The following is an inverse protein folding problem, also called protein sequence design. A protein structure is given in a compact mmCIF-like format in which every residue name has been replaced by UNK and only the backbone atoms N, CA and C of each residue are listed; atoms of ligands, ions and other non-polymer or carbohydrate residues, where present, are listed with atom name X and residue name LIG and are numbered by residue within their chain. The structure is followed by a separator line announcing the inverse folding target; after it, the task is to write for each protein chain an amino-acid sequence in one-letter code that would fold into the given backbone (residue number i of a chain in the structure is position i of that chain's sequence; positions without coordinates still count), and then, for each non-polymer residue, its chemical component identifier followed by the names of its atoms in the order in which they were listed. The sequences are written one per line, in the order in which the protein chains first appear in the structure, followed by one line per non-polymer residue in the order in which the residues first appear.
data_IF_394524398837
#
_entry.id   IF_394524398837
#
_cell.length_a   1.000
_cell.length_b   1.000
_cell.length_c   1.000
_cell.angle_alpha   90.00
_cell.angle_beta   90.00
_cell.angle_gamma   90.00
#
_symmetry.space_group_name_H-M   'P 1'
#
loop_
_entity.id
_entity.type
_entity.pdbx_description
1 polymer ?
#
# COMPACT_ATOMS: atom_id res chain seq x y z
N UNK A 1 13.10 14.12 21.72
CA UNK A 1 11.91 13.15 21.25
C UNK A 1 13.38 12.30 20.87
N UNK A 2 13.22 10.67 20.83
CA UNK A 2 13.69 9.82 20.20
C UNK A 2 13.97 9.76 18.89
N UNK A 3 14.98 9.08 18.38
CA UNK A 3 15.34 9.56 17.04
C UNK A 3 14.19 8.40 16.03
N UNK A 4 13.20 7.45 16.43
CA UNK A 4 12.27 7.10 15.75
C UNK A 4 11.27 7.52 15.78
N UNK A 5 10.59 8.26 16.61
CA UNK A 5 9.61 9.43 16.68
C UNK A 5 9.71 10.73 15.92
N UNK A 6 11.06 11.39 15.62
CA UNK A 6 11.75 12.17 14.99
C UNK A 6 11.28 11.70 13.87
N UNK A 7 11.78 10.18 12.95
CA UNK A 7 11.57 9.82 12.26
C UNK A 7 10.03 9.90 11.72
N UNK A 8 9.17 9.17 12.26
CA UNK A 8 8.13 9.19 12.17
C UNK A 8 7.02 10.57 12.36
N UNK A 9 6.78 11.50 12.31
CA UNK A 9 6.46 12.75 13.07
C UNK A 9 7.19 13.43 11.59
N UNK A 10 8.39 13.54 10.97
CA UNK A 10 9.24 13.94 10.05
C UNK A 10 8.74 12.96 8.40
N UNK A 11 7.91 12.58 8.55
CA UNK A 11 7.38 11.59 7.32
C UNK A 11 6.68 12.79 6.22
N UNK A 12 7.19 12.82 5.47
CA UNK A 12 6.35 13.33 3.83
C UNK A 12 6.79 12.48 2.54
N UNK A 13 5.45 12.51 1.41
CA UNK A 13 6.28 12.02 0.31
C UNK A 13 6.49 12.24 -0.89
N UNK A 14 8.12 12.12 -0.83
CA UNK A 14 9.06 12.37 -2.02
C UNK A 14 8.64 12.07 -3.03
N UNK A 15 8.40 12.98 -4.19
CA UNK A 15 8.14 12.33 -5.79
C UNK A 15 9.21 12.77 -6.69
N UNK A 16 10.21 13.46 -6.06
CA UNK A 16 11.54 13.57 -6.98
C UNK A 16 12.62 13.23 -6.15
N UNK A 17 13.18 12.46 -6.82
CA UNK A 17 14.66 11.76 -6.57
C UNK A 17 15.82 12.29 -7.43
N UNK A 18 16.81 12.17 -6.92
CA UNK A 18 18.38 12.35 -7.57
C UNK A 18 18.37 11.24 -8.32
N UNK A 19 18.90 11.45 -9.26
CA UNK A 19 19.57 10.20 -10.54
C UNK A 19 21.35 9.46 -8.97
N UNK A 20 20.49 8.90 -8.02
CA UNK A 20 21.64 8.26 -7.49
C UNK A 20 21.07 7.06 -6.99
N UNK A 21 22.34 5.88 -7.54
CA UNK A 21 22.06 4.35 -7.07
C UNK A 21 21.75 4.40 -5.62
N UNK A 22 21.32 3.66 -5.21
CA UNK A 22 21.18 2.86 -3.34
C UNK A 22 21.85 1.88 -3.52
N UNK A 23 22.13 2.26 -2.26
CA UNK A 23 23.94 1.40 -1.57
C UNK A 23 23.03 -0.39 -1.39
N UNK A 24 23.75 -1.41 -1.82
CA UNK A 24 22.88 -2.69 -1.69
C UNK A 24 22.85 -2.47 0.19
N UNK A 25 23.89 -2.33 0.95
CA UNK A 25 23.49 -2.61 2.59
C UNK A 25 22.62 -1.52 2.90
N UNK A 26 22.13 -0.29 2.80
CA UNK A 26 20.93 0.25 2.86
C UNK A 26 19.62 -0.48 1.94
N UNK A 27 19.82 -0.97 1.04
CA UNK A 27 19.07 -1.83 0.69
C UNK A 27 18.32 -2.90 2.04
N UNK A 28 19.32 -3.81 2.17
CA UNK A 28 19.42 -5.24 3.08
C UNK A 28 18.60 -4.21 4.08
N UNK A 29 19.24 -3.08 5.01
CA UNK A 29 18.79 -2.63 6.31
C UNK A 29 17.22 -2.33 5.92
N UNK A 30 16.68 -2.19 4.71
CA UNK A 30 15.29 -2.03 4.26
C UNK A 30 14.38 -3.34 4.88
N UNK A 31 15.29 -4.38 3.93
CA UNK A 31 14.34 -5.59 3.48
C UNK A 31 14.47 -6.27 5.18
N UNK A 32 15.55 -6.08 5.88
CA UNK A 32 15.27 -6.87 7.14
C UNK A 32 14.67 -6.38 8.01
N UNK A 33 14.34 -4.77 7.99
CA UNK A 33 12.72 -4.18 8.83
C UNK A 33 11.82 -4.10 8.41
N UNK A 34 11.91 -4.52 7.48
CA UNK A 34 10.30 -5.19 6.76
C UNK A 34 10.13 -6.65 6.93
N UNK A 35 10.95 -7.39 7.13
CA UNK A 35 10.96 -8.67 7.75
C UNK A 35 11.20 -8.66 8.90
N UNK A 36 11.06 -7.93 10.04
CA UNK A 36 11.30 -7.80 11.06
C UNK A 36 9.95 -7.53 11.99
N UNK A 37 8.35 -7.18 10.95
CA UNK A 37 7.58 -6.94 10.93
C UNK A 37 6.61 -8.26 11.17
N UNK A 38 5.57 -7.75 12.40
CA UNK A 38 5.08 -9.22 13.41
C UNK A 38 4.09 -9.76 11.84
N UNK A 39 4.07 -10.68 11.89
CA UNK A 39 2.36 -11.45 11.02
C UNK A 39 1.43 -12.10 11.65
N UNK A 40 0.33 -12.66 11.35
CA UNK A 40 -0.78 -13.19 11.72
C UNK A 40 -0.44 -14.50 11.77
N UNK A 41 -0.26 -15.04 12.95
CA UNK A 41 0.19 -16.30 13.43
C UNK A 41 1.68 -16.78 12.82
N UNK A 42 2.27 -15.60 13.07
CA UNK A 42 3.63 -15.89 12.34
C UNK A 42 3.82 -16.85 11.16
N UNK A 43 2.83 -16.31 10.03
CA UNK A 43 2.48 -17.00 9.07
C UNK A 43 3.36 -16.52 7.76
N UNK A 44 4.10 -15.40 8.13
CA UNK A 44 5.18 -14.51 7.20
C UNK A 44 4.59 -14.53 5.81
N UNK A 45 3.27 -14.24 5.62
CA UNK A 45 2.83 -14.02 4.01
C UNK A 45 2.81 -12.55 3.38
N UNK A 46 4.03 -12.11 3.39
CA UNK A 46 4.70 -10.79 3.07
C UNK A 46 5.86 -11.44 1.99
N UNK A 47 5.69 -11.05 0.32
CA UNK A 47 6.61 -11.09 -0.35
C UNK A 47 7.19 -9.79 -1.41
N UNK A 48 8.05 -8.99 -1.02
CA UNK A 48 8.85 -7.90 -1.44
C UNK A 48 9.46 -8.72 -2.64
N UNK A 49 9.19 -7.70 -3.91
CA UNK A 49 9.91 -8.12 -5.45
C UNK A 49 10.37 -6.19 -5.26
N UNK A 50 12.07 -6.76 -5.19
CA UNK A 50 12.57 -5.42 -5.32
C UNK A 50 12.85 -5.28 -7.37
N UNK A 51 12.88 -4.19 -7.72
CA UNK A 51 12.28 -3.85 -9.38
C UNK A 51 13.65 -3.29 -9.20
N UNK A 52 14.63 -3.48 -9.74
CA UNK A 52 16.14 -2.77 -10.26
C UNK A 52 16.27 -2.40 -11.62
N UNK A 53 15.53 -3.55 -12.16
CA UNK A 53 15.52 -3.39 -14.10
C UNK A 53 14.43 -2.20 -14.60
N UNK A 54 15.50 -0.97 -15.44
CA UNK A 54 14.59 0.08 -16.04
C UNK A 54 13.38 -0.40 -17.23
N UNK A 55 13.43 -1.25 -17.69
CA UNK A 55 12.93 -1.59 -18.54
C UNK A 55 10.93 -2.01 -17.41
N UNK A 56 11.59 -2.56 -16.96
CA UNK A 56 10.51 -2.98 -15.59
C UNK A 56 9.88 -2.08 -14.94
N UNK A 57 10.40 -1.05 -14.08
CA UNK A 57 10.50 -0.12 -13.58
C UNK A 57 9.56 0.65 -14.67
N UNK A 58 9.88 0.87 -15.94
CA UNK A 58 9.08 1.45 -16.89
C UNK A 58 8.13 1.09 -17.59
N UNK A 59 7.62 -0.15 -17.76
CA UNK A 59 6.41 -0.69 -17.90
C UNK A 59 5.19 -1.02 -16.35
N UNK A 60 6.25 -0.63 -15.29
CA UNK A 60 4.92 -0.80 -14.05
C UNK A 60 4.31 0.61 -14.11
N UNK A 61 5.70 1.68 -14.03
CA UNK A 61 5.38 3.16 -14.29
C UNK A 61 3.77 3.55 -15.48
N UNK A 62 4.28 2.84 -16.48
CA UNK A 62 2.98 2.83 -17.63
C UNK A 62 1.50 2.24 -16.63
N UNK A 63 1.26 1.06 -16.18
CA UNK A 63 0.44 0.76 -16.02
C UNK A 63 -0.04 1.43 -14.47
N UNK A 64 0.57 2.40 -13.85
CA UNK A 64 0.80 3.07 -12.88
C UNK A 64 0.08 4.43 -13.29
N UNK A 65 -0.53 4.82 -14.29
CA UNK A 65 -1.26 6.02 -15.12
C UNK A 65 0.16 7.10 -15.13
N UNK A 66 1.43 6.50 -15.97
CA UNK A 66 2.82 7.47 -16.12
C UNK A 66 3.61 7.73 -14.51
N UNK A 67 3.33 7.36 -13.56
CA UNK A 67 3.78 7.85 -12.85
C UNK A 67 5.14 8.11 -12.37
N UNK A 68 6.10 9.05 -13.19
CA UNK A 68 7.08 8.94 -13.42
C UNK A 68 8.20 8.63 -12.31
N UNK A 69 8.26 9.07 -10.99
CA UNK A 69 8.79 8.85 -10.10
C UNK A 69 9.23 7.20 -9.44
N UNK A 70 8.32 6.26 -10.06
CA UNK A 70 8.40 4.98 -10.00
C UNK A 70 9.60 4.62 -11.52
N UNK A 71 10.05 5.34 -12.38
CA UNK A 71 10.99 4.93 -13.12
C UNK A 71 12.26 5.73 -12.47
N UNK A 72 12.36 7.27 -11.76
CA UNK A 72 13.09 8.24 -11.48
C UNK A 72 13.68 7.57 -9.73
N UNK A 73 12.72 6.88 -9.01
CA UNK A 73 13.34 6.50 -7.88
C UNK A 73 14.33 5.42 -8.00
N UNK A 74 15.42 5.18 -6.81
CA UNK A 74 16.74 4.39 -7.00
C UNK A 74 16.21 2.94 -7.29
N UNK A 75 15.02 2.41 -6.41
CA UNK A 75 14.51 1.45 -6.28
C UNK A 75 13.06 1.19 -5.78
N UNK A 76 12.70 0.61 -6.88
CA UNK A 76 10.94 0.39 -7.04
C UNK A 76 10.91 -0.86 -6.00
N UNK A 77 10.14 -0.88 -4.96
CA UNK A 77 9.61 -2.14 -4.19
C UNK A 77 8.27 -2.68 -4.34
N UNK A 78 7.71 -4.05 -4.62
CA UNK A 78 6.47 -4.04 -4.43
C UNK A 78 6.00 -5.52 -3.97
N UNK A 79 5.49 -4.94 -2.88
CA UNK A 79 4.86 -5.48 -1.74
C UNK A 79 3.13 -6.45 -2.14
N UNK A 80 3.51 -7.76 -1.62
CA UNK A 80 2.68 -8.50 -2.18
C UNK A 80 1.82 -9.46 -0.98
N UNK A 81 0.93 -9.86 -0.72
CA UNK A 81 0.47 -10.77 0.27
C UNK A 81 0.30 -12.11 0.02
N UNK A 82 0.87 -13.05 0.20
CA UNK A 82 1.65 -14.17 -0.07
C UNK A 82 1.53 -15.14 0.38
N UNK A 83 0.57 -16.19 0.12
CA UNK A 83 -0.11 -17.17 1.13
C UNK A 83 0.86 -18.61 -0.28
N UNK A 84 1.64 -18.54 -0.67
CA UNK A 84 2.14 -19.67 -1.80
C UNK A 84 2.86 -19.96 -0.72
N UNK A 85 3.86 -19.58 0.46
CA UNK A 85 4.51 -20.46 1.43
C UNK A 85 3.74 -21.18 2.25
N UNK A 86 2.79 -20.62 2.67
CA UNK A 86 1.63 -21.13 3.63
C UNK A 86 1.10 -22.22 2.90
N UNK A 87 0.43 -22.33 1.67
CA UNK A 87 0.51 -23.62 0.46
C UNK A 87 1.44 -24.37 1.04
N UNK A 88 2.64 -24.41 0.27
CA UNK A 88 3.81 -25.11 1.00
C UNK A 88 3.79 -25.95 2.26
N UNK A 89 3.68 -25.01 2.97
CA UNK A 89 3.76 -25.55 4.18
C UNK A 89 2.58 -26.73 4.84
N UNK A 90 1.50 -26.58 3.67
CA UNK A 90 0.01 -27.62 4.19
C UNK A 90 1.00 -28.52 3.65
N UNK A 91 1.23 -28.37 2.27
CA UNK A 91 1.70 -29.58 1.48
C UNK A 91 2.69 -30.16 2.30
N UNK A 92 4.06 -29.82 2.97
CA UNK A 92 4.36 -30.08 3.64
C UNK A 92 3.78 -31.52 4.89
N UNK A 93 3.19 -30.56 5.71
CA UNK A 93 1.95 -31.39 6.79
C UNK A 93 1.07 -32.26 6.15
N UNK A 94 1.24 -32.67 4.98
CA UNK A 94 0.47 -33.72 4.42
C UNK A 94 -1.28 -33.10 4.51
N UNK A 95 -1.43 -32.27 4.38
CA UNK A 95 -2.78 -31.74 4.23
C UNK A 95 -3.14 -31.68 2.65
N UNK A 96 -4.36 -31.27 2.12
CA UNK A 96 -4.78 -31.35 1.09
C UNK A 96 -5.04 -29.91 0.25
N UNK A 97 -4.82 -29.78 -1.09
CA UNK A 97 -4.78 -29.03 -1.94
C UNK A 97 -6.33 -28.02 -1.45
N UNK A 98 -7.27 -28.72 -1.61
CA UNK A 98 -8.92 -28.75 -1.31
C UNK A 98 -9.16 -28.27 0.32
N UNK A 99 -7.97 -28.45 1.49
CA UNK A 99 -8.16 -27.95 2.31
C UNK A 99 -7.72 -26.20 2.73
N UNK A 100 -6.49 -26.03 1.98
CA UNK A 100 -6.02 -24.84 1.38
C UNK A 100 -7.17 -23.83 0.57
N UNK A 101 -7.49 -24.55 -0.69
CA UNK A 101 -8.16 -23.96 -1.26
C UNK A 101 -9.69 -22.95 -0.55
N UNK A 102 -10.01 -24.10 0.49
CA UNK A 102 -11.10 -23.95 1.07
C UNK A 102 -10.08 -22.41 2.47
N UNK A 103 -9.49 -22.79 2.61
CA UNK A 103 -8.98 -21.58 3.80
C UNK A 103 -9.21 -19.83 2.83
N UNK A 104 -8.14 -20.24 1.46
CA UNK A 104 -8.03 -19.04 0.61
C UNK A 104 -9.64 -18.34 0.03
N UNK A 105 -10.74 -19.23 -0.01
CA UNK A 105 -11.86 -18.54 -0.69
C UNK A 105 -12.47 -17.73 0.65
N UNK A 106 -11.69 -17.77 1.99
CA UNK A 106 -12.35 -17.25 3.07
C UNK A 106 -12.02 -15.71 3.04
N UNK A 107 -12.66 -14.27 2.87
CA UNK A 107 -12.32 -13.13 2.90
C UNK A 107 -11.41 -12.12 3.96
N UNK A 108 -11.32 -13.41 4.81
CA UNK A 108 -10.15 -12.94 6.26
C UNK A 108 -8.96 -13.08 5.53
N UNK A 109 -8.42 -14.21 4.61
CA UNK A 109 -7.24 -14.54 4.06
C UNK A 109 -6.83 -12.88 3.57
N UNK A 110 -7.72 -12.29 2.63
CA UNK A 110 -7.44 -10.89 1.94
C UNK A 110 -7.12 -9.74 3.00
N UNK A 111 -7.57 -10.04 3.87
CA UNK A 111 -7.31 -9.05 5.39
C UNK A 111 -6.36 -8.97 6.18
N UNK A 112 -6.00 -10.52 6.55
CA UNK A 112 -4.60 -10.89 7.19
C UNK A 112 -3.84 -10.06 6.19
N UNK A 113 -3.84 -10.62 4.87
CA UNK A 113 -2.63 -10.64 3.87
C UNK A 113 -2.31 -8.56 3.97
N UNK A 114 -3.52 -8.39 3.39
CA UNK A 114 -3.24 -6.67 3.65
C UNK A 114 -2.98 -6.12 4.68
N UNK A 115 -3.33 -6.33 6.13
CA UNK A 115 -2.94 -5.94 7.14
C UNK A 115 -1.12 -6.41 7.82
N UNK A 116 -1.13 -7.30 6.83
CA UNK A 116 0.41 -7.93 7.06
C UNK A 116 1.75 -7.03 6.07
N UNK A 117 0.81 -7.13 4.75
CA UNK A 117 1.78 -5.97 4.22
C UNK A 117 1.99 -4.41 4.52
N UNK A 118 0.69 -4.06 5.41
CA UNK A 118 0.93 -2.43 5.64
C UNK A 118 1.91 -2.66 6.99
N UNK A 119 1.79 -3.38 7.89
CA UNK A 119 2.69 -3.30 8.84
C UNK A 119 4.42 -3.51 8.60
N UNK A 120 4.38 -4.22 7.31
CA UNK A 120 5.68 -4.70 6.71
C UNK A 120 6.06 -3.26 5.95
N UNK A 121 5.28 -3.17 5.09
CA UNK A 121 5.80 -2.12 4.53
C UNK A 121 5.94 -0.74 5.39
N UNK A 122 5.28 -0.44 6.25
CA UNK A 122 5.48 0.80 7.38
C UNK A 122 7.10 0.43 7.87
N UNK A 123 7.41 -0.85 8.42
CA UNK A 123 8.56 -0.78 8.94
C UNK A 123 10.07 -0.35 7.81
N UNK A 124 9.70 -0.81 6.63
CA UNK A 124 10.64 -0.56 5.45
C UNK A 124 10.52 1.10 4.97
N UNK A 125 9.64 1.72 5.39
CA UNK A 125 9.56 3.00 4.80
C UNK A 125 10.01 3.55 6.08
N UNK A 126 10.11 3.46 7.30
CA UNK A 126 10.52 4.23 8.51
C UNK A 126 11.92 4.10 8.63
N UNK A 127 12.73 2.56 8.07
CA UNK A 127 14.11 2.37 8.33
C UNK A 127 14.75 3.33 6.61
N UNK A 128 13.55 3.21 5.62
CA UNK A 128 14.53 3.87 4.35
C UNK A 128 14.57 5.70 4.79
N UNK A 129 13.63 6.51 5.64
CA UNK A 129 13.42 7.65 5.90
C UNK A 129 14.53 7.52 7.27
N UNK A 130 14.79 6.53 7.99
CA UNK A 130 15.65 6.84 9.34
C UNK A 130 17.48 7.05 8.37
N UNK A 131 17.74 6.70 7.17
CA UNK A 131 18.73 6.63 6.81
C UNK A 131 19.09 7.81 5.75
N UNK A 132 17.88 8.73 5.55
CA UNK A 132 17.58 10.15 5.19
C UNK A 132 17.25 10.00 3.49
N UNK A 133 16.85 8.56 3.05
CA UNK A 133 16.27 8.49 2.01
C UNK A 133 14.60 8.96 2.03
N UNK A 134 14.66 9.71 0.68
CA UNK A 134 12.74 9.50 0.88
C UNK A 134 11.82 8.48 0.13
N UNK A 135 10.50 8.41 0.36
CA UNK A 135 9.64 7.44 0.24
C UNK A 135 8.51 7.84 -0.63
N UNK A 136 7.43 7.15 -1.56
CA UNK A 136 6.44 7.24 -1.75
C UNK A 136 5.86 5.98 -2.23
N UNK A 137 4.51 5.85 -1.41
CA UNK A 137 3.51 4.35 -1.55
C UNK A 137 2.47 4.96 -2.58
N UNK A 138 3.03 3.85 -3.56
CA UNK A 138 2.29 3.22 -4.92
C UNK A 138 0.76 2.97 -4.45
N UNK A 139 -0.34 3.19 -4.72
CA UNK A 139 -1.49 2.39 -4.42
C UNK A 139 -2.20 2.07 -5.84
N UNK A 140 -1.47 2.40 -6.94
CA UNK A 140 -2.54 2.82 -7.99
C UNK A 140 -2.08 1.37 -8.51
N UNK A 141 -0.80 0.27 -8.51
CA UNK A 141 -0.43 -0.39 -8.40
C UNK A 141 -1.57 -1.48 -8.79
N UNK A 142 -2.70 -1.52 -8.25
CA UNK A 142 -3.77 -2.30 -8.17
C UNK A 142 -4.28 -2.24 -9.19
N UNK A 143 -4.34 -1.33 -10.41
CA UNK A 143 -5.35 -0.99 -11.15
C UNK A 143 -4.86 -1.61 -12.71
N UNK A 144 -3.54 -2.24 -12.58
CA UNK A 144 -3.22 -3.17 -13.64
C UNK A 144 -2.45 -4.53 -13.04
N UNK A 145 -3.38 -4.95 -11.68
CA UNK A 145 -2.40 -5.82 -10.93
C UNK A 145 -2.44 -7.50 -11.51
N UNK A 146 -3.19 -7.33 -12.46
CA UNK A 146 -3.30 -8.67 -13.59
C UNK A 146 -1.70 -8.80 -14.32
N UNK A 147 -1.34 -7.39 -15.09
CA UNK A 147 -0.46 -7.23 -15.71
C UNK A 147 0.89 -7.41 -14.89
N UNK A 148 0.44 -6.82 -13.84
CA UNK A 148 1.89 -6.57 -12.89
C UNK A 148 2.18 -7.88 -12.23
N UNK A 149 1.00 -8.89 -12.13
CA UNK A 149 1.15 -10.00 -11.37
C UNK A 149 2.08 -10.89 -12.44
N UNK A 150 1.84 -10.86 -13.72
CA UNK A 150 2.67 -11.57 -15.22
C UNK A 150 3.73 -10.87 -15.02
N UNK A 151 3.98 -9.72 -15.22
CA UNK A 151 5.26 -9.14 -15.24
C UNK A 151 6.29 -9.49 -13.99
N UNK A 152 5.72 -9.81 -12.93
CA UNK A 152 6.64 -10.17 -11.65
C UNK A 152 6.82 -11.74 -11.92
N UNK A 153 5.77 -12.33 -12.33
CA UNK A 153 5.81 -14.10 -11.88
C UNK A 153 5.60 -14.37 -11.04
N UNK A 154 4.35 -14.03 -10.11
CA UNK A 154 3.89 -14.22 -9.32
C UNK A 154 3.24 -15.02 -9.32
N UNK A 155 3.53 -16.16 -8.42
CA UNK A 155 2.60 -17.54 -8.71
C UNK A 155 0.73 -17.32 -7.81
N UNK A 156 0.59 -18.45 -7.94
CA UNK A 156 -1.24 -18.14 -7.36
C UNK A 156 -1.26 -18.16 -5.78
N UNK A 157 -1.97 -17.40 -5.65
CA UNK A 157 -2.02 -17.31 -3.83
C UNK A 157 -1.15 -16.00 -3.55
N UNK A 158 -0.41 -15.54 -4.41
CA UNK A 158 0.38 -14.50 -4.09
C UNK A 158 -0.34 -12.91 -5.02
N UNK A 159 -0.62 -11.88 -4.88
CA UNK A 159 -0.79 -11.07 -5.24
C UNK A 159 -0.05 -9.60 -4.76
N UNK A 160 0.14 -8.38 -5.43
CA UNK A 160 0.33 -7.21 -5.52
C UNK A 160 -0.58 -6.15 -4.62
N UNK A 161 -0.15 -5.55 -3.65
CA UNK A 161 -1.30 -4.89 -2.79
C UNK A 161 -0.30 -3.24 -3.12
N UNK A 162 0.80 -3.03 -2.56
CA UNK A 162 1.15 -1.97 -2.75
C UNK A 162 2.29 -1.59 -3.11
N UNK A 163 3.27 -0.49 -4.19
CA UNK A 163 4.24 -0.27 -4.22
C UNK A 163 4.96 0.71 -3.76
N UNK A 164 6.50 0.35 -3.41
CA UNK A 164 7.01 1.67 -2.47
C UNK A 164 8.21 2.21 -3.54
N UNK A 165 8.15 3.30 -3.98
CA UNK A 165 9.22 3.98 -4.52
C UNK A 165 10.32 4.52 -3.19
N UNK A 166 11.68 4.70 -3.67
CA UNK A 166 12.81 4.65 -2.23
C UNK A 166 13.82 5.15 -3.55
N UNK A 167 14.40 6.40 -2.63
CA UNK A 167 15.57 7.12 -3.01
C UNK A 167 16.21 8.50 -2.39
N UNK A 168 16.96 8.97 -2.94
CA UNK A 168 17.73 9.85 -2.29
C UNK A 168 16.81 10.79 -2.86
N UNK A 169 16.16 12.10 -1.79
CA UNK A 169 15.15 13.06 -2.22
C UNK A 169 16.00 14.13 -3.20
N UNK A 170 15.10 15.00 -3.78
CA UNK A 170 15.47 15.89 -4.51
C UNK A 170 14.48 16.74 -4.69
N UNK A 171 13.35 16.26 -3.94
CA UNK A 171 12.15 17.70 -3.21
C UNK A 171 12.00 17.92 -1.88
N UNK A 172 11.44 19.05 -1.20
CA UNK A 172 11.00 18.90 0.59
C UNK A 172 9.60 19.54 0.31
N UNK A 173 8.35 18.15 -0.33
CA UNK A 173 7.24 18.90 -0.40
C UNK A 173 6.70 19.23 0.90
N UNK A 174 7.15 19.99 2.45
CA UNK A 174 6.94 20.27 3.87
C UNK A 174 6.16 19.18 4.69
N UNK A 175 5.63 19.55 5.54
CA UNK A 175 4.93 18.23 5.95
C UNK A 175 3.59 18.77 6.12
N UNK A 176 2.49 17.74 5.62
CA UNK A 176 0.79 17.20 5.24
C UNK A 176 0.35 17.60 6.72
N UNK A 177 -0.64 18.23 7.18
CA UNK A 177 -1.64 17.80 8.36
C UNK A 177 -2.26 16.80 8.55
N UNK A 178 -2.86 16.13 9.61
CA UNK A 178 -3.67 15.53 9.91
C UNK A 178 -4.68 15.42 10.84
N UNK A 179 -5.67 15.17 10.64
CA UNK A 179 -7.00 15.04 11.26
C UNK A 179 -6.20 14.59 12.81
N UNK A 180 -7.35 16.05 13.58
CA UNK A 180 -6.63 15.90 15.09
C UNK A 180 -7.52 14.85 15.63
N UNK A 181 -6.34 14.23 16.58
CA UNK A 181 -6.12 13.66 17.48
C UNK A 181 -7.84 12.92 18.31
N UNK A 182 -8.36 14.17 18.62
CA UNK A 182 -9.99 13.76 18.82
C UNK A 182 -10.76 13.33 17.58
N UNK A 183 -10.89 13.67 16.89
CA UNK A 183 -11.23 13.03 14.92
C UNK A 183 -10.81 11.27 15.23
N UNK A 184 -10.15 10.79 15.81
CA UNK A 184 -8.98 9.29 15.14
C UNK A 184 -9.17 8.70 16.11
N UNK A 185 -9.08 8.85 17.97
CA UNK A 185 -8.70 8.42 19.02
C UNK A 185 -10.03 8.44 19.51
N UNK A 186 -10.52 7.00 19.97
CA UNK A 186 -11.83 7.53 21.06
C UNK A 186 -11.53 6.13 21.73
N UNK A 187 -11.23 6.98 23.24
CA UNK A 187 -11.05 6.01 24.34
C UNK A 187 -12.81 4.87 24.44
N UNK A 188 -12.46 4.00 25.13
CA UNK A 188 -13.52 2.44 24.86
C UNK A 188 -14.27 2.43 23.87
N UNK A 189 -14.72 3.47 23.36
CA UNK A 189 -16.07 3.28 22.45
C UNK A 189 -15.85 4.48 20.95
N UNK A 190 -16.01 4.01 20.05
CA UNK A 190 -16.31 5.03 18.76
C UNK A 190 -17.20 6.11 19.52
N UNK A 191 -16.98 7.28 19.07
CA UNK A 191 -17.89 8.55 18.85
C UNK A 191 -17.72 9.18 17.90
N UNK A 192 -19.43 9.26 17.07
CA UNK A 192 -19.79 10.15 15.67
C UNK A 192 -19.15 11.17 16.28
N UNK A 193 -19.56 11.88 17.01
CA UNK A 193 -19.87 13.41 17.35
C UNK A 193 -18.37 13.65 17.09
N UNK A 194 -17.28 13.13 17.93
CA UNK A 194 -16.04 13.22 17.73
C UNK A 194 -15.08 13.28 16.49
N UNK A 195 -15.72 12.34 16.30
CA UNK A 195 -15.62 11.92 14.17
C UNK A 195 -15.68 13.11 13.59
N UNK A 196 -17.09 13.76 13.52
CA UNK A 196 -17.77 14.83 12.95
C UNK A 196 -16.84 16.18 13.52
N UNK A 197 -16.62 16.54 14.73
CA UNK A 197 -16.19 17.45 14.91
C UNK A 197 -14.33 17.22 14.59
N UNK A 198 -13.44 16.31 14.20
CA UNK A 198 -12.87 15.87 14.10
C UNK A 198 -12.53 16.49 12.36
N UNK A 199 -13.34 16.00 11.40
CA UNK A 199 -13.25 16.00 10.15
C UNK A 199 -13.78 17.71 10.10
N UNK A 200 -14.46 19.07 10.85
CA UNK A 200 -14.72 19.45 10.42
C UNK A 200 -13.64 20.68 10.62
N UNK A 201 -13.10 20.21 12.23
CA UNK A 201 -11.72 21.24 12.28
C UNK A 201 -10.60 20.73 11.02
N UNK A 202 -10.56 19.50 11.01
CA UNK A 202 -9.40 19.41 9.69
C UNK A 202 -9.42 19.75 8.40
N UNK A 203 -11.15 20.45 7.85
CA UNK A 203 -11.28 21.03 7.16
C UNK A 203 -11.20 22.25 6.92
N UNK A 204 -10.76 23.11 8.05
CA UNK A 204 -10.24 24.42 8.21
C UNK A 204 -8.68 24.40 7.77
N UNK A 205 -8.08 23.57 8.33
CA UNK A 205 -6.65 23.64 8.92
C UNK A 205 -5.78 22.77 7.12
N UNK A 206 -6.69 21.81 6.78
CA UNK A 206 -6.36 21.51 5.39
C UNK A 206 -5.95 22.81 4.53
N UNK A 207 -7.56 23.91 4.41
CA UNK A 207 -7.53 24.94 3.67
C UNK A 207 -6.54 25.73 3.64
N UNK A 208 -6.25 26.03 4.90
CA UNK A 208 -5.02 26.73 5.33
C UNK A 208 -3.58 26.15 4.77
N UNK A 209 -3.26 25.19 4.74
CA UNK A 209 -2.89 24.67 4.26
C UNK A 209 -2.34 24.54 3.51
N UNK A 210 -3.64 24.02 2.23
CA UNK A 210 -3.79 24.18 1.02
C UNK A 210 -3.12 25.73 0.15
N UNK A 211 -3.46 27.02 0.64
CA UNK A 211 -3.49 28.04 0.22
C UNK A 211 -1.73 28.72 0.59
N UNK A 212 -1.35 27.94 1.69
CA UNK A 212 -0.05 28.53 2.02
C UNK A 212 1.24 27.26 1.33
N UNK A 213 0.85 26.45 0.27
CA UNK A 213 1.94 25.78 -0.65
C UNK A 213 2.14 26.63 -1.32
N UNK A 214 3.58 26.14 -1.26
CA UNK A 214 4.69 26.71 -2.54
C UNK A 214 4.10 26.32 -4.16
N UNK A 215 3.86 25.15 -3.90
CA UNK A 215 3.27 24.41 -5.37
C UNK A 215 2.10 23.98 -5.17
N UNK A 216 1.11 23.98 -6.06
CA UNK A 216 -0.21 23.43 -6.04
C UNK A 216 -1.11 24.22 -5.23
N UNK A 217 -1.02 24.78 -5.05
CA UNK A 217 -1.94 26.28 -4.11
C UNK A 217 -3.26 26.33 -4.85
N UNK A 218 -3.93 26.05 -3.85
CA UNK A 218 -5.57 25.94 -4.18
C UNK A 218 -6.17 26.82 -3.40
N UNK A 219 -7.62 26.83 -3.57
CA UNK A 219 -8.57 26.93 -2.59
C UNK A 219 -10.18 25.70 -2.67
N UNK A 220 -9.45 24.51 -1.33
CA UNK A 220 -10.25 23.78 -1.02
C UNK A 220 -9.90 23.32 0.70
N UNK A 221 -10.92 22.13 0.46
CA UNK A 221 -11.05 21.60 2.11
C UNK A 221 -10.33 19.58 1.99
N UNK A 222 -10.30 19.21 2.65
CA UNK A 222 -9.99 18.09 2.85
C UNK A 222 -11.11 17.21 2.37
N UNK A 223 -12.38 17.64 2.99
CA UNK A 223 -13.99 16.84 2.37
C UNK A 223 -14.07 16.70 1.26
N UNK A 224 -13.54 18.34 0.26
CA UNK A 224 -14.09 18.56 -1.20
C UNK A 224 -12.51 17.47 -1.96
N UNK A 225 -12.08 17.49 -1.59
CA UNK A 225 -10.48 16.76 -1.94
C UNK A 225 -11.09 15.39 -1.66
N UNK A 226 -10.86 14.64 -0.64
CA UNK A 226 -11.48 13.32 -0.51
C UNK A 226 -12.54 12.77 -1.76
N UNK A 227 -13.69 13.41 -1.41
CA UNK A 227 -14.66 13.09 -2.02
C UNK A 227 -14.93 13.42 -3.78
N UNK A 228 -14.09 13.93 -4.21
CA UNK A 228 -13.64 13.97 -5.78
C UNK A 228 -12.92 12.91 -5.95
N UNK A 229 -11.92 12.30 -4.91
CA UNK A 229 -10.95 11.44 -5.14
C UNK A 229 -11.63 10.31 -5.33
N UNK A 230 -12.59 10.16 -4.48
CA UNK A 230 -13.35 9.07 -4.27
C UNK A 230 -14.21 8.54 -5.36
N UNK A 231 -15.10 9.27 -5.48
CA UNK A 231 -16.15 9.33 -6.85
C UNK A 231 -15.01 9.31 -8.38
N UNK A 232 -14.37 9.76 -8.34
CA UNK A 232 -13.41 9.51 -9.45
C UNK A 232 -12.60 8.10 -9.63
N UNK A 233 -12.19 7.33 -8.44
CA UNK A 233 -11.55 6.67 -8.69
C UNK A 233 -12.60 5.23 -8.80
N UNK A 234 -13.04 4.70 -9.85
CA UNK A 234 -13.58 3.15 -9.44
C UNK A 234 -12.30 2.60 -10.28
N UNK A 235 -11.73 1.76 -8.86
CA UNK A 235 -10.73 1.18 -9.53
C UNK A 235 -11.37 -0.37 -9.74
N UNK A 236 -11.09 -0.54 -11.13
CA UNK A 236 -12.22 -1.62 -11.82
C UNK A 236 -11.33 -2.92 -11.66
N UNK A 237 -11.61 -4.25 -11.45
CA UNK A 237 -11.60 -5.34 -11.58
C UNK A 237 -10.29 -6.45 -10.37
N UNK A 238 -10.30 -5.48 -9.20
CA UNK A 238 -9.32 -6.67 -8.55
C UNK A 238 -10.22 -8.30 -8.08
N UNK A 239 -11.24 -7.93 -8.52
CA UNK A 239 -12.27 -9.24 -8.57
C UNK A 239 -11.70 -10.23 -9.51
N UNK A 240 -11.26 -10.26 -11.04
CA UNK A 240 -10.79 -11.01 -11.67
C UNK A 240 -9.11 -11.46 -11.22
N UNK A 241 -8.45 -10.79 -10.82
CA UNK A 241 -7.01 -11.06 -9.73
C UNK A 241 -7.40 -12.06 -8.71
N UNK A 242 -8.62 -11.37 -7.95
CA UNK A 242 -8.23 -12.23 -6.56
C UNK A 242 -8.92 -13.20 -7.00
N UNK A 243 -9.94 -14.17 -8.32
CA UNK A 243 -10.06 -15.26 -8.62
C UNK A 243 -9.15 -16.08 -9.03
N UNK A 244 -8.02 -14.96 -10.37
CA UNK A 244 -7.46 -16.05 -10.87
C UNK A 244 -6.21 -16.36 -9.54
N UNK A 245 -6.16 -15.64 -8.81
CA UNK A 245 -4.76 -16.02 -7.72
C UNK A 245 -5.41 -16.85 -6.54
N UNK A 246 -6.72 -17.58 -6.76
CA UNK A 246 -7.78 -18.41 -5.33
C UNK A 246 -7.95 -17.35 -4.13
N UNK A 247 -7.88 -16.27 -3.92
CA UNK A 247 -8.00 -15.51 -3.18
C UNK A 247 -9.96 -15.32 -2.96
N UNK A 248 -10.54 -15.80 -3.95
CA UNK A 248 -12.02 -15.55 -4.03
C UNK A 248 -12.76 -17.47 -4.76
N UNK A 249 -13.31 -18.21 -3.35
CA UNK A 249 -13.86 -19.27 -4.72
C UNK A 249 -15.09 -18.38 -4.70
N UNK A 250 -16.10 -18.42 -5.84
CA UNK A 250 -17.02 -18.37 -6.24
C UNK A 250 -18.06 -18.97 -5.88
N UNK A 251 -19.01 -19.09 -5.25
CA UNK A 251 -20.10 -19.55 -5.02
C UNK A 251 -21.13 -19.15 -6.15
N UNK A 252 -21.84 -19.92 -7.26
CA UNK A 252 -22.50 -19.51 -7.98
C UNK A 252 -23.77 -18.47 -7.44
N UNK A 253 -24.29 -18.66 -6.25
CA UNK A 253 -25.09 -17.58 -5.18
C UNK A 253 -24.59 -16.14 -5.85
N UNK A 254 -23.00 -15.88 -5.94
CA UNK A 254 -22.69 -14.73 -6.19
C UNK A 254 -23.44 -13.69 -7.50
N UNK A 255 -23.07 -14.85 -8.38
CA UNK A 255 -23.37 -14.26 -10.28
C UNK A 255 -24.77 -14.02 -9.88
N UNK A 256 -25.54 -14.58 -9.14
CA UNK A 256 -27.06 -14.08 -9.32
C UNK A 256 -27.36 -13.15 -8.66
N UNK A 257 -26.59 -12.59 -7.41
CA UNK A 257 -26.72 -11.40 -6.55
C UNK A 257 -26.58 -10.41 -7.55
N UNK A 258 -25.29 -10.14 -8.82
CA UNK A 258 -25.00 -9.22 -9.76
C UNK A 258 -26.19 -8.93 -10.27
N UNK A 259 -26.68 -9.61 -11.07
CA UNK A 259 -27.60 -9.60 -11.78
C UNK A 259 -28.90 -9.04 -11.42
N UNK A 260 -29.09 -8.48 -9.91
CA UNK A 260 -30.26 -7.79 -8.99
C UNK A 260 -29.60 -6.78 -8.57
N UNK A 261 -28.21 -6.00 -8.64
CA UNK A 261 -28.31 -5.06 -8.51
C UNK A 261 -27.75 -3.93 -10.03
N UNK A 262 -29.25 -3.55 -10.38
CA UNK A 262 -29.21 -2.60 -11.21
C UNK A 262 -28.46 -1.36 -10.75
N UNK A 263 -27.59 -0.69 -10.69
CA UNK A 263 -26.75 0.43 -10.49
C UNK A 263 -27.19 1.50 -11.27
#
# INVERSE_FOLDING_TARGET
MNPVLETLFKHRSIRKYKNQPLEDEKLQYIIKAAQAAPSWCNGEQVSIIVVKDQTLKDKIRDYCWGQTYISTCSVFMVFCADFYRVCLAFQKAGKTQADFDKYMSNIDTLIIGSHDVGISLQNATVAAESMGLGTWHIGVIRLKSLEITKELNLPKYCIPLVGLCVGYPDDDPGLKPRIPPKGVCFENKYSTENAKAGVDEYDEIFKKYLSERETNSRESNWSESISNTYTKFAIKDDYELLKQQGFICIDKKWNKLKSMVKY
#
